data_IF_309051296284
#
_entry.id   IF_309051296284
#
_cell.length_a   1.000
_cell.length_b   1.000
_cell.length_c   1.000
_cell.angle_alpha   90.00
_cell.angle_beta   90.00
_cell.angle_gamma   90.00
#
_symmetry.space_group_name_H-M   'P 1'
#
loop_
_entity.id
_entity.type
_entity.pdbx_description
1 polymer ?
#
# COMPACT_ATOMS: atom_id res chain seq x y z
N UNK A 1 -16.54 26.36 -42.51
CA UNK A 1 -16.35 27.46 -41.21
C UNK A 1 -16.87 26.94 -40.33
N UNK A 2 -18.42 26.84 -40.22
CA UNK A 2 -18.75 27.03 -38.52
C UNK A 2 -18.20 26.23 -37.47
N UNK A 3 -18.17 25.20 -38.23
CA UNK A 3 -17.72 23.36 -37.87
C UNK A 3 -16.16 24.16 -36.69
N UNK A 4 -15.12 24.61 -37.73
CA UNK A 4 -13.98 24.89 -36.83
C UNK A 4 -13.84 25.97 -36.00
N UNK A 5 -15.25 26.75 -36.13
CA UNK A 5 -15.54 28.25 -34.88
C UNK A 5 -15.65 27.46 -33.49
N UNK A 6 -16.57 26.40 -34.13
CA UNK A 6 -17.25 25.72 -32.65
C UNK A 6 -15.52 25.09 -31.96
N UNK A 7 -14.67 24.73 -32.31
CA UNK A 7 -13.71 23.61 -32.16
C UNK A 7 -12.88 25.03 -31.49
N UNK A 8 -12.55 26.22 -31.84
CA UNK A 8 -11.78 27.12 -31.30
C UNK A 8 -12.51 27.60 -29.91
N UNK A 9 -13.84 27.72 -29.38
CA UNK A 9 -14.17 28.40 -28.62
C UNK A 9 -14.45 27.42 -27.35
N UNK A 10 -14.62 25.98 -27.83
CA UNK A 10 -14.02 25.25 -26.77
C UNK A 10 -13.11 24.36 -26.60
N UNK A 11 -11.81 24.95 -27.42
CA UNK A 11 -10.33 24.61 -26.73
C UNK A 11 -10.70 25.24 -25.51
N UNK A 12 -10.43 24.02 -24.80
CA UNK A 12 -10.14 23.72 -22.88
C UNK A 12 -9.01 24.74 -23.49
N UNK A 13 -8.72 25.83 -22.54
CA UNK A 13 -7.66 26.73 -21.78
C UNK A 13 -7.17 25.50 -21.63
N UNK A 14 -5.64 24.64 -21.94
CA UNK A 14 -5.19 24.12 -20.84
C UNK A 14 -4.92 25.24 -20.11
N UNK A 15 -5.66 25.00 -18.71
CA UNK A 15 -5.11 25.78 -17.56
C UNK A 15 -3.76 25.13 -17.21
N UNK A 16 -2.91 26.37 -17.82
CA UNK A 16 -1.68 25.81 -17.30
C UNK A 16 -1.91 25.61 -15.59
N UNK A 17 -1.42 24.22 -15.08
CA UNK A 17 -1.47 23.67 -13.88
C UNK A 17 -0.70 24.45 -13.29
N UNK A 18 -0.78 25.55 -12.36
CA UNK A 18 0.02 26.00 -11.54
C UNK A 18 0.60 25.20 -10.81
N UNK A 19 1.84 24.36 -11.02
CA UNK A 19 2.51 23.65 -10.45
C UNK A 19 2.62 23.04 -9.09
N UNK A 20 1.84 24.50 -8.27
CA UNK A 20 1.72 23.93 -6.70
C UNK A 20 0.33 23.72 -6.35
N UNK A 21 -0.90 23.46 -7.25
CA UNK A 21 -1.65 23.04 -6.25
C UNK A 21 -2.01 21.08 -6.40
N UNK A 22 -2.11 21.16 -5.69
CA UNK A 22 -2.10 19.36 -5.73
C UNK A 22 -3.71 19.54 -5.90
N UNK A 23 -4.64 18.99 -6.87
CA UNK A 23 -5.61 18.51 -7.02
C UNK A 23 -6.02 16.46 -7.35
N UNK A 24 -7.40 16.25 -6.80
CA UNK A 24 -7.99 15.48 -6.46
C UNK A 24 -8.83 14.72 -8.13
N UNK A 25 -8.55 13.53 -8.89
CA UNK A 25 -9.11 13.22 -9.67
C UNK A 25 -10.25 11.89 -9.21
N UNK A 26 -11.27 12.21 -9.76
CA UNK A 26 -12.28 11.16 -9.42
C UNK A 26 -12.81 10.95 -10.63
N UNK A 27 -13.35 9.69 -10.68
CA UNK A 27 -14.35 9.14 -12.44
C UNK A 27 -15.55 8.51 -11.71
N UNK A 28 -16.33 8.90 -12.87
CA UNK A 28 -17.74 8.43 -12.13
C UNK A 28 -17.83 6.67 -13.28
N UNK A 29 -17.69 5.81 -12.55
CA UNK A 29 -17.70 4.64 -13.05
C UNK A 29 -19.40 4.11 -13.31
N UNK A 30 -20.28 3.90 -12.58
CA UNK A 30 -21.44 3.47 -12.87
C UNK A 30 -22.66 4.30 -13.53
N UNK A 31 -22.06 5.52 -13.32
CA UNK A 31 -23.42 6.55 -14.08
C UNK A 31 -22.69 7.81 -15.05
N UNK A 32 -23.32 8.67 -15.63
CA UNK A 32 -23.26 9.82 -16.33
C UNK A 32 -23.16 10.76 -15.40
N UNK A 33 -22.41 12.08 -15.16
CA UNK A 33 -22.16 12.68 -14.63
C UNK A 33 -23.00 13.74 -15.03
N UNK A 34 -24.17 14.06 -13.86
CA UNK A 34 -25.08 15.45 -14.05
C UNK A 34 -25.45 15.53 -13.14
N UNK A 35 -26.51 16.91 -12.59
CA UNK A 35 -26.63 17.39 -11.01
C UNK A 35 -26.96 16.53 -10.10
N UNK A 36 -26.17 17.16 -9.41
CA UNK A 36 -26.38 15.72 -7.88
C UNK A 36 -25.60 14.61 -8.12
N UNK A 37 -24.88 14.38 -9.08
CA UNK A 37 -24.61 12.86 -9.29
C UNK A 37 -22.97 12.57 -8.95
N UNK A 38 -22.49 13.82 -8.13
CA UNK A 38 -21.14 14.60 -7.31
C UNK A 38 -21.43 15.50 -6.31
N UNK A 39 -20.03 15.74 -5.46
CA UNK A 39 -20.55 16.21 -4.24
C UNK A 39 -20.07 17.79 -4.81
N UNK A 40 -20.95 18.72 -4.26
CA UNK A 40 -20.92 19.51 -4.70
C UNK A 40 -21.39 20.81 -3.68
N UNK A 41 -20.34 20.59 -2.73
CA UNK A 41 -20.66 21.36 -1.44
C UNK A 41 -19.68 23.09 -1.31
N UNK A 42 -20.65 23.89 -0.41
CA UNK A 42 -18.94 24.88 -0.64
C UNK A 42 -18.20 24.76 -0.04
N UNK A 43 -17.55 23.88 0.79
CA UNK A 43 -16.15 23.68 0.96
C UNK A 43 -15.27 23.02 0.38
N UNK A 44 -16.20 22.10 -0.91
CA UNK A 44 -15.17 20.89 -2.09
C UNK A 44 -16.01 21.34 -3.30
N UNK A 45 -16.34 22.23 -4.19
CA UNK A 45 -16.44 22.34 -5.36
C UNK A 45 -15.52 21.57 -6.39
N UNK A 46 -16.20 20.79 -7.85
CA UNK A 46 -15.61 20.32 -8.84
C UNK A 46 -14.82 21.73 -9.07
N UNK A 47 -13.40 21.69 -9.53
CA UNK A 47 -12.40 22.67 -10.13
C UNK A 47 -12.50 22.20 -11.85
N UNK A 48 -12.81 21.05 -12.31
CA UNK A 48 -13.13 20.65 -13.86
C UNK A 48 -13.27 19.17 -13.28
N UNK A 49 -14.38 19.34 -14.85
CA UNK A 49 -15.07 18.05 -14.73
C UNK A 49 -14.52 17.99 -16.63
N UNK A 50 -14.71 16.19 -16.70
CA UNK A 50 -14.63 16.01 -17.64
C UNK A 50 -15.99 14.80 -18.63
N UNK A 51 -16.94 15.60 -19.29
CA UNK A 51 -18.03 14.87 -19.56
C UNK A 51 -17.87 13.84 -20.78
N UNK A 52 -18.22 12.79 -20.45
CA UNK A 52 -18.22 11.64 -21.66
C UNK A 52 -18.98 11.19 -21.96
N UNK A 53 -19.56 11.47 -23.15
CA UNK A 53 -21.12 10.91 -24.18
C UNK A 53 -21.09 9.12 -23.78
N UNK A 54 -19.91 8.53 -23.66
CA UNK A 54 -20.22 6.92 -23.53
C UNK A 54 -18.96 6.40 -22.86
N UNK A 55 -19.39 5.65 -22.23
CA UNK A 55 -18.52 4.97 -21.28
C UNK A 55 -17.07 4.41 -21.91
N UNK A 56 -16.27 5.60 -21.68
CA UNK A 56 -14.51 5.27 -21.96
C UNK A 56 -13.69 4.72 -20.91
N UNK A 57 -12.98 3.69 -21.71
CA UNK A 57 -11.75 3.72 -21.14
C UNK A 57 -10.77 4.59 -20.65
N UNK A 58 -10.47 4.44 -19.42
CA UNK A 58 -9.25 5.48 -18.89
C UNK A 58 -7.74 5.18 -18.91
N UNK A 59 -7.13 5.80 -19.01
CA UNK A 59 -5.89 5.95 -19.63
C UNK A 59 -5.03 5.09 -18.09
N UNK A 60 -4.68 4.69 -18.21
CA UNK A 60 -3.91 3.82 -16.70
C UNK A 60 -4.57 3.27 -15.92
N UNK A 61 -5.92 2.99 -15.78
CA UNK A 61 -6.26 2.70 -15.05
C UNK A 61 -7.39 1.20 -16.16
N UNK A 62 -7.48 0.39 -14.92
CA UNK A 62 -8.03 -0.77 -15.39
C UNK A 62 -10.03 -0.95 -15.31
N UNK A 63 -10.40 0.14 -16.04
CA UNK A 63 -11.73 0.24 -15.76
C UNK A 63 -12.48 1.64 -16.50
N UNK A 64 -13.07 1.50 -16.82
CA UNK A 64 -14.35 2.53 -18.06
C UNK A 64 -14.69 3.48 -16.93
N UNK A 65 -14.97 4.62 -17.98
CA UNK A 65 -15.70 5.96 -16.90
C UNK A 65 -16.33 6.44 -17.79
N UNK A 66 -17.53 7.24 -17.11
CA UNK A 66 -18.88 8.04 -17.91
C UNK A 66 -18.05 9.83 -17.70
N UNK A 67 -17.25 9.63 -17.26
CA UNK A 67 -16.10 11.27 -16.70
C UNK A 67 -15.26 11.18 -15.62
N UNK A 68 -14.63 12.32 -16.00
CA UNK A 68 -13.68 12.47 -14.62
C UNK A 68 -14.16 14.05 -13.88
N UNK A 69 -13.94 13.96 -12.46
CA UNK A 69 -14.38 15.16 -11.97
C UNK A 69 -12.74 15.78 -10.95
N UNK A 70 -12.25 16.56 -11.35
CA UNK A 70 -11.29 17.14 -10.29
C UNK A 70 -11.88 18.18 -9.18
N UNK A 71 -11.16 18.34 -8.03
CA UNK A 71 -11.44 18.53 -6.83
C UNK A 71 -10.24 19.30 -6.08
N UNK A 72 -10.56 20.23 -5.33
CA UNK A 72 -9.19 20.85 -4.95
C UNK A 72 -8.70 20.34 -3.23
N UNK A 73 -9.65 19.62 -2.75
CA UNK A 73 -9.54 18.48 -1.65
C UNK A 73 -9.86 16.92 -1.94
N UNK A 74 -9.09 16.40 -1.12
CA UNK A 74 -9.52 14.67 -1.03
C UNK A 74 -11.22 14.76 -0.98
N UNK A 75 -12.04 13.71 -1.27
CA UNK A 75 -13.10 13.28 -1.07
C UNK A 75 -12.94 12.63 0.13
N UNK A 76 -13.92 12.68 1.06
CA UNK A 76 -14.18 11.40 2.22
C UNK A 76 -14.72 10.24 1.46
N UNK A 77 -14.35 9.11 2.11
CA UNK A 77 -15.02 7.69 1.56
C UNK A 77 -15.86 7.40 1.71
N UNK A 78 -16.82 8.41 2.51
CA UNK A 78 -18.35 8.67 2.21
C UNK A 78 -18.79 9.10 1.58
N UNK A 79 -18.30 10.31 0.81
CA UNK A 79 -18.95 11.13 -0.43
C UNK A 79 -18.32 9.85 -1.76
N UNK A 80 -17.25 9.26 -1.47
CA UNK A 80 -17.17 8.46 -2.78
C UNK A 80 -18.03 7.49 -2.75
N UNK A 81 -18.17 6.95 -1.93
CA UNK A 81 -19.25 5.90 -1.65
C UNK A 81 -20.76 6.55 -1.98
N UNK A 82 -21.53 7.47 -1.52
CA UNK A 82 -22.89 8.09 -2.11
C UNK A 82 -22.95 8.37 -3.10
N UNK A 83 -21.55 8.75 -3.79
CA UNK A 83 -21.56 9.58 -5.14
C UNK A 83 -21.04 8.18 -6.46
N UNK A 84 -20.65 7.34 -5.80
CA UNK A 84 -20.36 6.10 -6.45
C UNK A 84 -18.67 6.53 -7.55
N UNK A 85 -18.16 7.31 -6.97
CA UNK A 85 -17.09 8.06 -7.45
C UNK A 85 -15.30 7.18 -7.20
N UNK A 86 -14.62 6.55 -8.00
CA UNK A 86 -14.01 6.26 -8.18
C UNK A 86 -12.17 7.07 -8.02
N UNK A 87 -11.34 7.37 -6.98
CA UNK A 87 -10.62 7.84 -7.00
C UNK A 87 -9.34 7.55 -8.26
N UNK A 88 -8.21 8.23 -8.72
CA UNK A 88 -7.30 8.19 -9.34
C UNK A 88 -6.08 7.23 -9.08
N UNK A 89 -5.59 6.26 -9.36
CA UNK A 89 -4.62 5.99 -8.70
C UNK A 89 -3.23 7.06 -8.95
N UNK A 90 -3.33 8.01 -9.66
CA UNK A 90 -2.45 8.96 -9.93
C UNK A 90 -2.51 10.10 -8.55
N UNK A 91 -3.71 10.02 -7.66
CA UNK A 91 -3.66 11.08 -6.49
C UNK A 91 -2.40 10.80 -6.01
N UNK A 92 -2.38 12.23 -4.99
CA UNK A 92 -0.92 12.07 -4.44
C UNK A 92 -0.69 11.16 -3.49
N UNK A 93 -1.99 10.93 -2.72
CA UNK A 93 -2.11 10.23 -1.35
C UNK A 93 -2.33 9.12 -2.11
N UNK A 94 -2.74 8.67 -2.96
CA UNK A 94 -3.03 7.17 -3.40
C UNK A 94 -1.68 6.62 -4.28
N UNK A 95 -0.97 7.04 -4.55
CA UNK A 95 0.24 6.76 -5.29
C UNK A 95 1.05 6.98 -4.14
N UNK A 96 1.28 7.52 -3.20
CA UNK A 96 2.57 7.28 -1.92
C UNK A 96 1.74 5.82 -1.26
N UNK A 97 0.53 5.91 -0.87
CA UNK A 97 -0.13 4.41 -0.42
C UNK A 97 0.53 3.22 -0.54
N UNK A 98 0.20 3.49 -2.70
CA UNK A 98 0.54 2.34 -3.48
C UNK A 98 2.22 1.93 -3.58
N UNK A 99 3.12 3.34 -3.58
CA UNK A 99 4.52 2.87 -3.53
C UNK A 99 4.84 2.13 -2.42
N UNK A 100 3.98 2.36 -1.28
CA UNK A 100 4.52 1.60 -0.03
C UNK A 100 3.45 0.12 0.11
N UNK A 101 3.03 0.02 -0.68
CA UNK A 101 2.06 -1.44 -0.32
C UNK A 101 3.26 -2.20 -1.47
N UNK A 102 3.47 -1.39 -2.54
CA UNK A 102 4.52 -1.87 -3.58
C UNK A 102 5.71 -2.58 -3.50
N UNK A 103 6.07 -1.79 -2.29
CA UNK A 103 7.57 -2.59 -1.46
C UNK A 103 7.24 -3.82 -0.81
N UNK A 104 6.00 -3.78 0.02
CA UNK A 104 5.97 -5.11 0.84
C UNK A 104 5.51 -6.00 -0.28
N UNK A 105 4.30 -6.15 -1.09
CA UNK A 105 4.09 -7.05 -2.30
C UNK A 105 5.74 -7.54 -2.65
N UNK A 106 6.10 -6.21 -3.68
CA UNK A 106 7.67 -6.94 -4.29
C UNK A 106 8.15 -7.91 -3.38
N UNK A 107 8.92 -7.48 -1.98
CA UNK A 107 9.93 -8.31 -1.16
C UNK A 107 9.38 -9.58 -1.19
N UNK A 108 7.66 -9.78 -0.95
CA UNK A 108 7.07 -11.16 -0.66
C UNK A 108 7.09 -12.02 -2.00
N UNK A 109 6.81 -11.42 -3.18
CA UNK A 109 6.74 -12.00 -4.43
C UNK A 109 8.38 -12.70 -4.82
N UNK A 110 9.67 -11.70 -4.64
CA UNK A 110 10.98 -11.93 -4.43
C UNK A 110 10.95 -13.64 -3.54
N UNK A 111 10.17 -13.36 -2.10
CA UNK A 111 11.08 -14.03 -1.27
C UNK A 111 10.37 -15.73 -1.56
N UNK A 112 9.40 -15.38 -2.22
CA UNK A 112 8.36 -16.90 -2.66
C UNK A 112 8.67 -17.36 -4.08
N UNK A 113 9.35 -16.45 -5.14
CA UNK A 113 10.12 -16.99 -6.15
C UNK A 113 8.69 -17.02 -7.00
N UNK A 114 7.30 -15.69 -6.87
CA UNK A 114 6.44 -15.40 -8.12
C UNK A 114 6.57 -15.41 -9.18
N UNK A 115 6.43 -16.26 -10.15
CA UNK A 115 6.57 -15.96 -11.80
C UNK A 115 5.86 -14.89 -12.08
N UNK A 116 7.05 -13.92 -13.15
CA UNK A 116 7.10 -12.79 -13.38
C UNK A 116 5.29 -12.54 -14.34
N UNK A 117 4.97 -13.59 -15.06
CA UNK A 117 3.68 -13.23 -15.19
C UNK A 117 2.16 -13.52 -13.97
N UNK A 118 3.02 -13.82 -13.45
CA UNK A 118 1.98 -13.34 -11.62
C UNK A 118 1.99 -12.43 -11.06
N UNK A 119 3.33 -11.81 -10.92
CA UNK A 119 3.97 -10.73 -10.14
C UNK A 119 3.06 -9.29 -10.52
N UNK A 120 2.49 -8.81 -9.60
CA UNK A 120 1.70 -7.62 -9.17
C UNK A 120 2.60 -6.10 -9.25
N UNK A 121 4.25 -6.49 -9.41
CA UNK A 121 5.25 -5.48 -9.37
C UNK A 121 6.15 -5.80 -10.23
N UNK A 122 7.34 -4.91 -10.62
CA UNK A 122 8.12 -4.52 -10.58
C UNK A 122 9.37 -4.29 -9.95
N UNK A 123 10.57 -4.38 -10.08
CA UNK A 123 11.80 -4.03 -9.41
C UNK A 123 12.64 -3.08 -10.27
N UNK A 124 12.64 -1.91 -9.77
CA UNK A 124 13.38 -1.16 -10.64
C UNK A 124 15.16 -0.75 -9.62
N UNK A 125 16.08 -1.32 -10.29
CA UNK A 125 17.45 -1.05 -10.42
C UNK A 125 17.73 0.24 -9.77
N UNK A 126 17.44 0.91 -10.56
CA UNK A 126 17.88 2.57 -10.92
C UNK A 126 17.45 3.61 -9.47
N UNK A 127 16.41 3.22 -8.89
CA UNK A 127 15.46 3.56 -7.82
C UNK A 127 15.81 2.73 -6.38
N UNK A 128 16.16 1.25 -6.34
CA UNK A 128 15.80 0.54 -5.42
C UNK A 128 15.03 -0.27 -5.06
N UNK A 129 13.75 -0.07 -5.90
CA UNK A 129 11.89 0.17 -5.21
C UNK A 129 11.76 -0.60 -6.58
N UNK A 130 10.04 -1.32 -5.83
CA UNK A 130 9.42 -1.77 -6.32
C UNK A 130 8.13 -1.20 -6.96
N UNK A 131 7.35 -1.15 -7.85
CA UNK A 131 6.69 -0.27 -8.42
C UNK A 131 5.52 -1.50 -9.16
N UNK A 132 4.14 -0.49 -9.11
CA UNK A 132 3.24 -1.93 -9.54
C UNK A 132 2.74 -1.57 -10.97
N UNK A 133 2.32 -2.52 -11.72
CA UNK A 133 2.03 -2.79 -12.93
C UNK A 133 1.05 -1.59 -13.55
N UNK A 134 1.57 -1.07 -14.73
CA UNK A 134 0.19 -0.55 -15.45
C UNK A 134 -1.33 -0.17 -15.10
N UNK A 135 -1.57 -1.86 -14.54
CA UNK A 135 -3.05 -1.95 -14.83
C UNK A 135 -3.50 -2.75 -13.48
N UNK A 136 -2.91 -2.75 -12.24
CA UNK A 136 -3.58 -2.75 -10.92
C UNK A 136 -3.77 -1.78 -10.58
N UNK A 137 -5.08 -2.11 -10.06
CA UNK A 137 -5.57 -0.54 -9.16
C UNK A 137 -5.33 -0.89 -7.50
N UNK A 138 -5.47 0.21 -7.06
CA UNK A 138 -5.14 0.52 -5.78
C UNK A 138 -5.87 -0.68 -4.71
N UNK A 139 -7.05 -0.87 -5.16
CA UNK A 139 -7.75 -2.33 -4.23
C UNK A 139 -7.64 -3.65 -4.71
N UNK A 140 -6.81 -3.95 -5.18
CA UNK A 140 -6.44 -5.05 -6.08
C UNK A 140 -5.06 -4.85 -5.36
N UNK A 141 -4.39 -4.18 -5.06
CA UNK A 141 -2.85 -4.28 -4.51
C UNK A 141 -3.17 -4.56 -2.96
N UNK A 142 -4.37 -3.27 -2.01
CA UNK A 142 -4.58 -3.46 -0.92
C UNK A 142 -4.77 -5.24 -0.43
N UNK A 143 -5.66 -5.52 -0.92
CA UNK A 143 -6.11 -6.58 -0.90
C UNK A 143 -5.42 -7.87 -1.30
N UNK A 144 -4.02 -7.64 -2.04
CA UNK A 144 -2.99 -8.49 -2.15
C UNK A 144 -2.05 -8.43 -1.06
N UNK A 145 -2.00 -6.83 -0.30
CA UNK A 145 -1.12 -6.97 1.22
C UNK A 145 -1.58 -7.22 2.13
N UNK A 146 -3.24 -7.66 2.31
CA UNK A 146 -3.61 -8.52 3.50
C UNK A 146 -3.63 -9.43 3.22
N UNK A 147 -3.52 -10.18 2.15
CA UNK A 147 -3.48 -11.59 2.07
C UNK A 147 -2.37 -12.26 2.47
N UNK A 148 -1.42 -11.19 2.24
CA UNK A 148 0.14 -11.24 2.66
C UNK A 148 0.58 -11.54 3.78
N UNK A 149 -0.26 -10.55 4.67
CA UNK A 149 -0.35 -9.94 5.90
C UNK A 149 -0.84 -11.39 6.87
N UNK A 150 -2.06 -11.91 6.74
CA UNK A 150 -2.84 -12.92 7.13
C UNK A 150 -1.65 -14.08 6.98
N UNK A 151 -1.23 -14.48 5.77
CA UNK A 151 -0.33 -15.50 5.24
C UNK A 151 0.95 -15.70 6.67
N UNK A 152 1.90 -14.06 6.94
CA UNK A 152 2.81 -14.07 7.49
C UNK A 152 2.20 -14.33 9.12
N UNK A 153 1.01 -13.89 9.71
CA UNK A 153 0.54 -14.02 10.89
C UNK A 153 0.29 -15.08 11.39
N UNK A 154 -0.55 -16.02 10.13
CA UNK A 154 -0.73 -17.53 10.63
C UNK A 154 0.98 -18.63 10.39
N UNK A 155 1.76 -17.98 9.79
CA UNK A 155 3.30 -18.38 9.70
C UNK A 155 3.85 -18.21 11.39
N UNK A 156 3.85 -16.90 11.92
CA UNK A 156 4.41 -16.54 13.21
C UNK A 156 3.82 -17.49 13.98
N UNK A 157 1.92 -17.35 14.12
CA UNK A 157 1.27 -18.37 15.44
C UNK A 157 2.14 -19.38 14.81
N UNK A 158 2.09 -20.08 14.09
CA UNK A 158 2.84 -21.57 13.94
C UNK A 158 3.80 -21.83 14.43
N UNK A 159 4.71 -20.94 13.77
CA UNK A 159 6.00 -20.76 14.67
C UNK A 159 6.22 -20.65 16.35
N UNK A 160 5.27 -20.02 16.70
CA UNK A 160 5.50 -19.67 18.21
C UNK A 160 4.73 -20.81 19.15
N UNK A 161 3.68 -21.82 18.34
CA UNK A 161 2.84 -22.94 19.14
C UNK A 161 4.61 -24.02 18.67
N UNK A 162 5.25 -23.89 18.17
CA UNK A 162 6.23 -25.03 17.73
C UNK A 162 7.42 -24.53 18.98
N UNK A 163 7.21 -23.38 19.39
CA UNK A 163 8.54 -22.79 20.46
C UNK A 163 8.13 -23.84 21.36
N UNK A 164 8.82 -24.23 22.37
CA UNK A 164 8.92 -24.62 23.57
C UNK A 164 8.59 -23.77 24.38
N UNK A 165 7.51 -23.52 25.69
CA UNK A 165 6.92 -22.72 26.70
C UNK A 165 8.50 -22.15 26.75
N UNK A 166 8.42 -20.56 27.23
CA UNK A 166 9.26 -20.10 27.96
C UNK A 166 9.86 -20.67 28.97
N UNK A 167 9.10 -21.20 30.16
CA UNK A 167 9.37 -22.36 31.41
C UNK A 167 9.94 -23.06 30.93
N UNK A 168 10.28 -23.62 30.04
CA UNK A 168 10.69 -25.00 29.23
C UNK A 168 11.79 -24.62 29.34
N UNK A 169 12.12 -23.22 28.22
CA UNK A 169 13.88 -23.38 27.64
C UNK A 169 14.37 -22.27 29.25
N UNK A 170 13.99 -21.77 30.16
CA UNK A 170 14.49 -21.13 31.39
C UNK A 170 14.71 -22.58 31.90
N UNK A 171 13.80 -23.84 32.25
CA UNK A 171 14.71 -25.12 32.67
C UNK A 171 15.73 -25.69 32.00
N UNK A 172 15.71 -25.78 30.89
CA UNK A 172 16.74 -26.39 30.02
C UNK A 172 17.98 -25.46 29.96
N UNK A 173 18.07 -24.23 29.91
CA UNK A 173 19.32 -23.44 29.86
C UNK A 173 20.36 -23.31 31.36
N UNK A 174 19.05 -23.55 32.86
CA UNK A 174 19.40 -23.48 34.21
C UNK A 174 19.76 -24.49 33.96
N UNK A 175 19.82 -26.19 32.93
CA UNK A 175 20.51 -27.79 33.48
C UNK A 175 21.57 -27.15 32.29
N UNK A 176 21.45 -26.77 31.85
CA UNK A 176 23.01 -26.78 30.74
C UNK A 176 23.88 -25.67 31.97
N UNK A 177 23.44 -24.53 32.75
CA UNK A 177 24.41 -23.67 33.43
C UNK A 177 24.75 -25.12 34.90
N UNK A 178 23.82 -25.29 35.03
CA UNK A 178 24.43 -26.53 36.74
C UNK A 178 25.67 -27.63 35.63
N UNK A 179 25.05 -28.12 34.47
CA UNK A 179 26.01 -28.94 33.94
C UNK A 179 27.52 -28.45 33.85
N UNK A 180 27.69 -27.26 33.51
CA UNK A 180 28.86 -25.85 32.86
C UNK A 180 29.47 -25.85 34.01
N UNK A 181 28.57 -26.12 35.37
CA UNK A 181 29.51 -25.22 36.47
C UNK A 181 30.38 -26.69 37.37
N UNK A 182 32.36 -26.58 36.72
CA UNK A 182 32.90 -27.24 37.15
C UNK A 182 32.63 -27.29 38.93
N UNK A 183 33.14 -28.39 38.52
CA UNK A 183 33.23 -29.29 40.05
C UNK A 183 34.14 -28.32 41.18
N UNK A 184 33.97 -28.16 42.24
CA UNK A 184 34.94 -27.53 43.09
C UNK A 184 35.89 -28.14 43.40
N UNK A 185 37.16 -27.18 42.86
CA UNK A 185 38.24 -27.58 43.10
C UNK A 185 38.57 -28.24 44.41
N UNK A 186 39.37 -29.43 44.83
CA UNK A 186 39.27 -29.72 46.35
C UNK A 186 39.72 -28.26 46.82
N UNK A 187 39.25 -28.18 48.00
CA UNK A 187 40.23 -26.81 49.60
C UNK A 187 41.20 -27.42 49.44
N UNK A 188 42.20 -26.83 49.33
CA UNK A 188 43.44 -26.93 50.24
C UNK A 188 43.64 -26.88 51.21
N UNK A 189 43.66 -27.96 52.04
CA UNK A 189 43.83 -28.16 53.90
C UNK A 189 45.09 -26.88 53.86
N UNK A 190 45.01 -26.09 54.91
CA UNK A 190 46.00 -25.45 55.24
C UNK A 190 46.80 -26.14 56.04
N UNK A 191 48.52 -26.47 56.25
CA UNK A 191 48.84 -26.82 57.27
C UNK A 191 49.07 -26.44 58.31
N UNK A 192 48.47 -27.12 59.37
CA UNK A 192 48.66 -26.76 60.71
C UNK A 192 49.82 -25.97 61.20
N UNK A 193 50.33 -25.14 61.57
CA UNK A 193 51.88 -24.52 62.19
C UNK A 193 51.66 -25.23 63.70
N UNK A 194 52.14 -26.07 64.22
CA UNK A 194 52.44 -26.44 65.49
C UNK A 194 53.72 -25.88 65.94
N UNK A 195 53.61 -25.40 67.40
CA UNK A 195 54.46 -24.80 68.41
C UNK A 195 55.83 -25.49 68.51
N UNK A 196 56.87 -24.41 68.44
CA UNK A 196 57.89 -24.52 69.39
C UNK A 196 58.53 -22.81 69.74
#
# INVERSE_FOLDING_TARGET
NRARDYQRRYHVQEVEQAPDKETYLYYSTQRPIDIGTYPNSYFNRPVHMDLYFTRQQVTGEAFQAWGAITYAHPLTEREMQDYELRPSRNNLDIRRQMDAQAQVVGKWEDTHRVPDQKRLTWFYPDFGSYVVKEYITPEQLAVRVRSIERQEAARAHKEAKRQPPIAEQLKAAQREAQEHRAPDGPKKKTPDRGDR
#
